data_IF_243879448977
#
_entry.id   IF_243879448977
#
_cell.length_a   1.000
_cell.length_b   1.000
_cell.length_c   1.000
_cell.angle_alpha   90.00
_cell.angle_beta   90.00
_cell.angle_gamma   90.00
#
_symmetry.space_group_name_H-M   'P 1'
#
loop_
_entity.id
_entity.type
_entity.pdbx_description
1 polymer ?
#
# COMPACT_ATOMS: atom_id res chain seq x y z
N UNK A 1 -3.44 -1.25 -19.74
CA UNK A 1 -3.00 0.45 -19.74
C UNK A 1 -3.53 1.38 -18.81
N UNK A 2 -2.96 2.16 -18.09
CA UNK A 2 -3.52 2.71 -17.08
C UNK A 2 -4.30 3.80 -17.65
N UNK A 3 -5.49 3.97 -17.43
CA UNK A 3 -6.15 5.19 -18.09
C UNK A 3 -6.23 6.30 -17.18
N UNK A 4 -5.09 6.69 -16.38
CA UNK A 4 -4.55 8.38 -15.61
C UNK A 4 -3.82 8.61 -16.51
N UNK A 5 -4.41 10.17 -16.29
CA UNK A 5 -3.09 10.88 -17.02
C UNK A 5 -1.71 11.45 -16.04
N UNK A 6 -1.55 10.17 -15.74
CA UNK A 6 -0.02 10.54 -14.99
C UNK A 6 0.83 8.98 -14.33
N UNK A 7 2.44 8.95 -14.73
CA UNK A 7 2.56 7.63 -14.37
C UNK A 7 2.54 7.79 -12.82
N UNK A 8 2.55 6.37 -12.04
CA UNK A 8 3.04 5.86 -10.72
C UNK A 8 4.19 5.13 -10.70
N UNK A 9 5.17 5.85 -9.91
CA UNK A 9 6.54 4.78 -9.63
C UNK A 9 6.30 4.62 -7.66
N UNK A 10 6.90 3.94 -7.51
CA UNK A 10 7.12 3.08 -6.43
C UNK A 10 7.84 2.35 -6.32
N UNK A 11 9.03 2.93 -5.05
CA UNK A 11 9.77 2.93 -4.62
C UNK A 11 10.07 1.86 -2.59
N UNK A 12 10.61 1.21 -2.66
CA UNK A 12 10.92 0.73 -1.10
C UNK A 12 12.50 0.28 -0.95
N UNK A 13 12.55 0.49 0.32
CA UNK A 13 14.41 0.06 0.90
C UNK A 13 14.21 -0.16 1.56
N UNK A 14 15.07 -1.71 1.92
CA UNK A 14 14.96 -2.25 3.49
C UNK A 14 15.50 -1.48 4.78
N UNK A 15 16.85 -0.65 4.18
CA UNK A 15 17.43 0.11 5.13
C UNK A 15 18.47 -1.03 5.54
N UNK A 16 19.86 0.26 6.52
CA UNK A 16 20.98 -0.19 6.88
C UNK A 16 20.90 -0.98 7.89
N UNK A 17 19.89 -0.70 8.87
CA UNK A 17 19.57 -1.30 9.84
C UNK A 17 18.95 -2.74 10.03
N UNK A 18 18.18 -2.64 9.15
CA UNK A 18 17.01 -3.54 9.45
C UNK A 18 18.46 -4.81 8.49
N UNK A 19 18.92 -4.55 7.61
CA UNK A 19 19.99 -5.45 7.05
C UNK A 19 20.94 -5.89 7.62
N UNK A 20 21.73 -5.07 8.66
CA UNK A 20 22.22 -5.26 10.02
C UNK A 20 22.41 -6.42 10.71
N UNK A 21 20.85 -6.25 11.02
CA UNK A 21 20.21 -7.16 11.68
C UNK A 21 19.60 -8.38 11.74
N UNK A 22 19.61 -8.71 10.43
CA UNK A 22 18.93 -10.00 9.48
C UNK A 22 17.39 -9.73 9.61
N UNK A 23 16.58 -8.50 9.59
CA UNK A 23 15.59 -8.10 9.34
C UNK A 23 14.87 -7.97 8.00
N UNK A 24 14.00 -8.67 7.33
CA UNK A 24 13.37 -8.01 6.73
C UNK A 24 13.00 -6.71 6.30
N UNK A 25 12.73 -6.64 5.46
CA UNK A 25 11.92 -5.54 4.58
C UNK A 25 10.27 -5.58 5.26
N UNK A 26 9.82 -4.43 6.00
CA UNK A 26 8.85 -4.37 6.57
C UNK A 26 7.41 -3.46 5.51
N UNK A 27 8.74 -2.88 4.57
CA UNK A 27 7.62 -1.93 4.13
C UNK A 27 6.54 -2.83 3.36
N UNK A 28 5.26 -2.47 3.04
CA UNK A 28 4.29 -3.27 2.00
C UNK A 28 3.47 -1.90 1.24
N UNK A 29 3.52 -2.03 -0.17
CA UNK A 29 3.01 -0.92 -0.58
C UNK A 29 1.86 -1.77 -1.97
N UNK A 30 1.37 -0.99 -2.55
CA UNK A 30 -0.27 -1.20 -3.37
C UNK A 30 -1.00 -0.77 -4.35
N UNK A 31 -0.53 -0.66 -5.47
CA UNK A 31 -1.36 0.31 -6.50
C UNK A 31 -2.36 -0.30 -7.56
N UNK A 32 -3.20 0.03 -7.17
CA UNK A 32 -4.52 -0.22 -7.97
C UNK A 32 -5.09 0.72 -9.01
N UNK A 33 -5.23 0.81 -9.95
CA UNK A 33 -6.19 1.80 -10.90
C UNK A 33 -7.45 1.20 -11.52
N UNK A 34 -8.42 2.27 -11.61
CA UNK A 34 -9.61 1.86 -12.80
C UNK A 34 -9.80 2.87 -12.83
N UNK A 35 -11.28 3.03 -14.06
CA UNK A 35 -12.26 4.01 -14.08
C UNK A 35 -12.52 4.61 -13.46
N UNK A 36 -12.56 4.56 -12.32
CA UNK A 36 -12.89 5.47 -11.02
C UNK A 36 -11.79 6.04 -10.30
N UNK A 37 -10.64 5.82 -11.09
CA UNK A 37 -9.08 6.96 -10.00
C UNK A 37 -8.33 5.54 -9.90
N UNK A 38 -7.41 5.95 -8.64
CA UNK A 38 -6.38 5.56 -8.25
C UNK A 38 -6.31 4.90 -6.93
N UNK A 39 -6.07 3.92 -6.39
CA UNK A 39 -5.83 3.61 -5.04
C UNK A 39 -4.46 3.46 -4.71
N UNK A 40 -3.60 3.99 -4.17
CA UNK A 40 -2.46 4.16 -3.26
C UNK A 40 -2.19 3.60 -2.52
N UNK A 41 -1.70 2.49 -2.08
CA UNK A 41 -1.78 2.24 -0.49
C UNK A 41 -0.36 2.04 0.37
N UNK A 42 0.35 2.67 1.35
CA UNK A 42 1.78 2.10 1.92
C UNK A 42 1.34 1.96 2.98
N UNK A 43 2.37 0.89 4.01
CA UNK A 43 2.14 0.39 5.09
C UNK A 43 3.69 0.04 5.91
N UNK A 44 3.79 0.27 7.09
CA UNK A 44 5.17 -0.26 7.28
C UNK A 44 5.02 -1.45 8.40
N UNK A 45 5.27 -2.51 8.95
CA UNK A 45 4.92 -3.57 9.27
C UNK A 45 5.88 -3.03 10.66
N UNK A 46 5.03 -3.03 11.59
CA UNK A 46 5.50 -2.34 13.19
C UNK A 46 6.94 -2.82 13.49
N UNK A 47 7.59 -4.15 13.10
CA UNK A 47 8.59 -5.00 13.39
C UNK A 47 9.04 -4.93 14.72
N UNK A 48 7.76 -5.07 15.94
CA UNK A 48 7.76 -5.35 17.04
C UNK A 48 7.01 -7.10 17.02
N UNK A 49 6.91 -7.70 16.21
CA UNK A 49 5.94 -8.82 16.36
C UNK A 49 6.67 -9.43 14.71
N UNK A 50 6.17 -10.84 15.04
CA UNK A 50 6.47 -12.08 14.17
C UNK A 50 5.58 -11.68 12.77
N UNK A 51 6.40 -11.73 11.49
CA UNK A 51 5.31 -12.12 10.36
C UNK A 51 4.76 -10.59 10.43
N UNK A 52 5.39 -9.26 10.94
CA UNK A 52 5.15 -7.72 10.19
C UNK A 52 5.15 -7.48 8.84
N UNK A 53 6.39 -8.02 8.18
CA UNK A 53 5.96 -7.75 7.04
C UNK A 53 4.91 -8.72 5.96
N UNK A 54 4.22 -9.64 6.61
CA UNK A 54 3.48 -10.54 6.25
C UNK A 54 2.18 -9.41 6.57
N UNK A 55 2.01 -9.14 7.78
CA UNK A 55 1.11 -8.19 8.15
C UNK A 55 0.97 -7.04 7.28
N UNK A 56 1.63 -6.13 7.13
CA UNK A 56 1.78 -5.08 6.07
C UNK A 56 1.45 -5.31 4.64
N UNK A 57 1.57 -6.31 3.84
CA UNK A 57 1.01 -7.01 3.14
C UNK A 57 -0.23 -7.51 2.41
N UNK A 58 -0.54 -8.29 3.56
CA UNK A 58 -2.28 -8.35 3.92
C UNK A 58 -2.97 -6.81 3.94
N UNK A 59 -2.08 -6.26 4.80
CA UNK A 59 -3.23 -4.87 5.15
C UNK A 59 -3.24 -4.28 3.70
N UNK A 60 -1.75 -3.83 3.20
CA UNK A 60 -2.44 -3.03 2.15
C UNK A 60 -2.96 -3.44 0.43
N UNK A 61 -3.34 -4.79 1.18
CA UNK A 61 -3.87 -5.97 -0.22
C UNK A 61 -5.28 -5.60 0.07
N UNK A 62 -5.52 -5.93 0.90
CA UNK A 62 -7.11 -5.62 1.98
C UNK A 62 -7.71 -4.53 2.00
N UNK A 63 -7.04 -3.34 2.22
CA UNK A 63 -6.97 -2.04 2.04
C UNK A 63 -7.38 -1.60 0.86
N UNK A 64 -7.30 -1.84 0.01
CA UNK A 64 -6.63 -1.67 -1.35
C UNK A 64 -8.32 -2.14 -2.33
N UNK A 65 -8.24 -3.19 -1.70
CA UNK A 65 -9.46 -3.69 -2.43
C UNK A 65 -10.26 -2.94 -1.50
N UNK A 66 -11.26 -2.57 -0.17
CA UNK A 66 -11.80 -1.87 0.02
C UNK A 66 -11.98 -0.34 -0.17
N UNK A 67 -11.04 0.27 -0.24
CA UNK A 67 -10.87 1.21 -1.05
C UNK A 67 -11.18 1.72 -2.48
N UNK A 68 -10.82 0.35 -3.45
CA UNK A 68 -11.72 0.51 -4.51
C UNK A 68 -12.76 0.74 -4.65
N UNK A 69 -13.34 -0.39 -4.05
CA UNK A 69 -14.63 -0.03 -3.75
C UNK A 69 -15.50 1.09 -3.32
N UNK A 70 -15.07 1.88 -2.88
CA UNK A 70 -15.46 2.61 -1.87
C UNK A 70 -15.12 3.83 -3.25
N UNK A 71 -14.32 4.12 -3.90
CA UNK A 71 -14.04 5.16 -4.72
C UNK A 71 -15.05 4.61 -5.91
N UNK A 72 -15.02 3.69 -6.45
CA UNK A 72 -16.32 2.91 -7.26
C UNK A 72 -17.32 3.69 -7.37
N UNK A 73 -17.55 3.67 -6.03
CA UNK A 73 -19.29 4.30 -5.27
C UNK A 73 -18.92 6.06 -5.22
N UNK A 74 -18.15 6.72 -5.37
CA UNK A 74 -17.82 7.83 -5.38
C UNK A 74 -18.32 8.55 -4.27
N UNK A 75 -17.28 7.89 -3.20
CA UNK A 75 -17.50 8.07 -1.68
C UNK A 75 -16.42 8.87 -1.31
N UNK A 76 -16.23 10.45 -0.83
CA UNK A 76 -15.49 11.14 -0.47
C UNK A 76 -14.82 10.68 1.11
N UNK A 77 -13.52 11.09 1.43
CA UNK A 77 -13.20 11.02 3.06
C UNK A 77 -13.45 11.47 2.95
N UNK A 78 -12.85 12.95 2.95
CA UNK A 78 -14.24 14.45 3.80
C UNK A 78 -15.29 14.59 2.82
N UNK A 79 -16.37 14.20 4.01
CA UNK A 79 -17.68 14.63 3.73
C UNK A 79 -17.76 15.70 4.36
N UNK A 80 -18.32 16.51 3.64
CA UNK A 80 -19.08 18.24 4.10
C UNK A 80 -20.77 17.53 4.66
#
# INVERSE_FOLDING_TARGET
MSTLPFDVAVGSVQGREHARTGRNNQDAVCVRDSEHGLVALVADGCGSQPCSELGAQLGVRRLAQAAQARLARGETVDGA
#
